data_IF_362717828244
#
_entry.id   IF_362717828244
#
_cell.length_a   1.000
_cell.length_b   1.000
_cell.length_c   1.000
_cell.angle_alpha   90.00
_cell.angle_beta   90.00
_cell.angle_gamma   90.00
#
_symmetry.space_group_name_H-M   'P 1'
#
loop_
_entity.id
_entity.type
_entity.pdbx_description
1 polymer ?
#
# COMPACT_ATOMS: atom_id res chain seq x y z
N UNK A 1 -8.84 -28.10 8.85
CA UNK A 1 -8.40 -27.10 9.29
C UNK A 1 -7.06 -26.77 8.59
N UNK A 2 -6.60 -25.93 7.65
CA UNK A 2 -5.13 -25.78 6.69
C UNK A 2 -4.45 -25.52 8.04
N UNK A 3 -3.17 -26.22 7.88
CA UNK A 3 -1.85 -25.99 8.13
C UNK A 3 -0.97 -25.42 7.19
N UNK A 4 -0.95 -24.70 6.01
CA UNK A 4 -0.43 -24.11 5.47
C UNK A 4 -0.15 -22.53 5.50
N UNK A 5 1.09 -22.48 5.80
CA UNK A 5 1.57 -21.36 5.97
C UNK A 5 2.07 -20.63 4.49
N UNK A 6 2.36 -20.80 3.97
CA UNK A 6 2.74 -19.82 2.49
C UNK A 6 1.37 -20.50 1.06
N UNK A 7 1.05 -19.50 0.38
CA UNK A 7 0.52 -19.71 -0.69
C UNK A 7 1.00 -19.16 -1.38
N UNK A 8 1.41 -19.60 -2.87
CA UNK A 8 2.27 -19.12 -4.22
C UNK A 8 1.59 -19.49 -4.98
N UNK A 9 0.55 -18.66 -6.00
CA UNK A 9 -0.35 -19.34 -7.26
C UNK A 9 0.68 -17.92 -8.16
N UNK A 10 1.46 -17.69 -7.87
CA UNK A 10 2.05 -16.28 -9.03
C UNK A 10 2.43 -16.79 -10.04
N UNK A 11 2.41 -15.79 -11.35
CA UNK A 11 2.84 -15.85 -12.42
C UNK A 11 2.18 -17.16 -13.27
N UNK A 12 0.78 -17.13 -13.22
CA UNK A 12 -0.02 -18.12 -13.59
C UNK A 12 -1.58 -17.25 -14.69
N UNK A 13 -2.53 -18.13 -14.95
CA UNK A 13 -3.27 -17.92 -15.74
C UNK A 13 -4.33 -17.30 -14.78
N UNK A 14 -4.78 -17.59 -13.49
CA UNK A 14 -5.65 -17.93 -12.43
C UNK A 14 -6.90 -16.74 -13.07
N UNK A 15 -8.04 -16.65 -12.85
CA UNK A 15 -8.99 -15.70 -13.34
C UNK A 15 -10.03 -15.54 -13.04
N UNK A 16 -11.09 -15.33 -12.31
CA UNK A 16 -12.23 -14.96 -11.48
C UNK A 16 -11.84 -14.49 -10.50
N UNK A 17 -12.62 -14.54 -9.48
CA UNK A 17 -12.30 -13.46 -8.19
C UNK A 17 -11.39 -14.71 -7.62
N UNK A 18 -10.72 -14.12 -6.35
CA UNK A 18 -10.18 -14.50 -5.07
C UNK A 18 -11.03 -15.03 -4.53
N UNK A 19 -11.78 -16.60 -4.26
CA UNK A 19 -12.43 -17.06 -3.51
C UNK A 19 -11.95 -17.01 -2.03
N UNK A 20 -13.14 -16.42 -1.59
CA UNK A 20 -13.17 -15.97 -0.21
C UNK A 20 -12.45 -17.17 1.31
N UNK A 21 -12.95 -18.93 -0.02
CA UNK A 21 -13.03 -20.18 0.68
C UNK A 21 -10.87 -20.12 0.51
N UNK A 22 -10.49 -19.24 0.03
CA UNK A 22 -8.45 -19.93 -0.31
C UNK A 22 -8.00 -19.08 1.23
N UNK A 23 -8.73 -18.21 1.55
CA UNK A 23 -8.24 -17.41 3.58
C UNK A 23 -9.24 -18.00 4.58
N UNK A 24 -10.51 -18.62 4.15
CA UNK A 24 -11.42 -19.60 4.93
C UNK A 24 -10.67 -20.26 5.98
N UNK A 25 -10.93 -20.33 7.45
CA UNK A 25 -10.39 -21.02 7.97
C UNK A 25 -9.39 -21.23 8.17
N UNK A 26 -8.23 -20.63 7.63
CA UNK A 26 -6.72 -20.80 7.81
C UNK A 26 -6.39 -19.97 9.18
N UNK A 27 -5.84 -20.75 10.18
CA UNK A 27 -4.92 -19.98 10.98
C UNK A 27 -3.88 -19.92 11.28
N UNK A 28 -3.00 -20.49 10.34
CA UNK A 28 -1.40 -19.88 10.41
C UNK A 28 -0.81 -19.45 8.83
N UNK A 29 -1.89 -18.88 7.78
CA UNK A 29 -1.31 -18.26 6.97
C UNK A 29 -1.00 -17.08 6.90
N UNK A 30 0.80 -17.15 6.81
CA UNK A 30 1.50 -16.13 6.12
C UNK A 30 1.79 -15.32 5.17
N UNK A 31 1.73 -15.96 4.43
CA UNK A 31 2.19 -15.47 2.97
C UNK A 31 0.93 -15.95 1.42
N UNK A 32 0.37 -15.07 1.02
CA UNK A 32 -0.84 -15.02 -0.13
C UNK A 32 0.09 -14.23 -1.15
N UNK A 33 0.24 -14.85 -1.84
CA UNK A 33 1.30 -14.68 -3.06
C UNK A 33 0.28 -15.23 -4.77
N UNK A 34 -0.34 -14.13 -4.98
CA UNK A 34 -1.19 -14.48 -6.48
C UNK A 34 -0.96 -13.26 -7.35
N UNK A 35 0.51 -12.93 -7.23
CA UNK A 35 0.63 -11.55 -8.73
C UNK A 35 0.67 -12.33 -9.75
N UNK A 36 0.95 -11.55 -10.63
CA UNK A 36 1.07 -11.87 -12.13
C UNK A 36 -0.47 -12.77 -12.35
N UNK A 37 -1.29 -12.28 -12.59
CA UNK A 37 -2.44 -13.50 -12.99
C UNK A 37 -3.84 -12.71 -13.83
N UNK A 38 -4.65 -13.39 -13.96
CA UNK A 38 -5.96 -12.35 -14.54
C UNK A 38 -7.17 -12.46 -13.42
N UNK A 39 -6.79 -12.43 -11.65
CA UNK A 39 -7.72 -12.41 -10.71
C UNK A 39 -8.65 -10.91 -11.36
N UNK A 40 -10.06 -10.94 -10.87
CA UNK A 40 -10.63 -9.55 -10.89
C UNK A 40 -11.95 -9.51 -9.54
N UNK A 41 -12.57 -8.62 -9.41
CA UNK A 41 -13.34 -8.39 -8.76
C UNK A 41 -12.88 -7.59 -7.31
N UNK A 42 -13.61 -7.39 -6.74
CA UNK A 42 -13.31 -6.72 -4.95
C UNK A 42 -12.89 -7.94 -4.10
N UNK A 43 -11.36 -7.08 -2.89
CA UNK A 43 -11.47 -8.17 -1.72
C UNK A 43 -12.85 -7.77 -0.68
N UNK A 44 -13.61 -8.97 -0.79
CA UNK A 44 -14.66 -8.96 0.37
C UNK A 44 -14.09 -9.35 1.37
N UNK A 45 -12.68 -9.63 2.25
CA UNK A 45 -12.46 -10.41 2.78
C UNK A 45 -13.17 -9.83 4.57
N UNK A 46 -14.34 -10.22 4.78
CA UNK A 46 -15.00 -9.12 5.57
C UNK A 46 -14.88 -9.46 7.24
N UNK A 47 -14.64 -11.16 6.79
CA UNK A 47 -14.93 -12.00 8.04
C UNK A 47 -13.98 -12.66 8.19
N UNK A 48 -12.86 -12.53 8.18
CA UNK A 48 -11.45 -13.20 8.13
C UNK A 48 -10.59 -12.83 9.13
N UNK A 49 -10.30 -13.89 10.26
CA UNK A 49 -9.04 -13.57 11.17
C UNK A 49 -7.51 -13.97 9.81
N UNK A 50 -7.40 -12.73 9.60
CA UNK A 50 -5.96 -12.53 8.93
C UNK A 50 -4.99 -12.22 9.94
N UNK A 51 -5.02 -13.01 11.18
CA UNK A 51 -3.65 -12.79 12.14
C UNK A 51 -2.50 -12.66 12.11
N UNK A 52 -2.31 -13.59 11.31
CA UNK A 52 -0.86 -14.42 11.00
C UNK A 52 -0.36 -14.02 9.66
N UNK A 53 -0.92 -13.28 8.92
CA UNK A 53 -0.95 -13.14 7.43
C UNK A 53 0.30 -11.77 7.25
N UNK A 54 2.02 -11.93 7.20
CA UNK A 54 2.59 -11.10 7.00
C UNK A 54 2.88 -10.42 5.40
N UNK A 55 2.38 -11.57 4.21
CA UNK A 55 2.79 -10.95 3.22
C UNK A 55 1.77 -11.24 2.75
N UNK A 56 0.95 -10.35 1.66
CA UNK A 56 0.06 -9.65 0.98
C UNK A 56 -0.04 -9.54 -0.79
N UNK A 57 0.74 -10.29 -1.18
CA UNK A 57 1.36 -9.65 -3.13
C UNK A 57 0.29 -10.40 -3.91
N UNK A 58 -0.51 -9.51 -4.38
CA UNK A 58 -1.94 -9.24 -5.80
C UNK A 58 -1.28 -8.70 -6.73
N UNK A 59 0.09 -8.19 -7.01
CA UNK A 59 0.59 -7.73 -8.44
C UNK A 59 0.27 -7.57 -9.47
N UNK A 60 0.00 -6.97 -10.34
CA UNK A 60 0.04 -7.47 -11.79
C UNK A 60 -1.47 -8.70 -11.75
N UNK A 61 -2.99 -7.78 -11.22
CA UNK A 61 -4.39 -8.72 -12.06
C UNK A 61 -5.01 -7.30 -12.15
N UNK A 62 -6.43 -8.03 -12.01
CA UNK A 62 -7.80 -6.84 -12.56
C UNK A 62 -8.29 -6.73 -11.08
N UNK A 63 -7.56 -6.72 -9.67
CA UNK A 63 -8.81 -6.68 -8.81
C UNK A 63 -9.27 -4.99 -9.04
N UNK A 64 -10.29 -5.36 -8.66
CA UNK A 64 -11.31 -3.54 -8.49
C UNK A 64 -11.49 -3.21 -6.58
N UNK A 65 -13.08 -2.43 -6.84
CA UNK A 65 -12.82 -1.93 -5.46
C UNK A 65 -12.25 -1.04 -4.74
N UNK A 66 -12.01 -1.09 -3.02
CA UNK A 66 -11.20 -0.60 -2.58
C UNK A 66 -10.65 -1.48 -1.65
N UNK A 67 -9.13 -0.76 -0.81
CA UNK A 67 -8.72 -2.05 -0.04
C UNK A 67 -9.58 -1.50 1.06
N UNK A 68 -10.43 -3.25 1.68
CA UNK A 68 -10.88 -3.39 2.65
C UNK A 68 -10.41 -3.24 4.28
N UNK A 69 -11.52 -3.01 5.10
CA UNK A 69 -10.75 -2.36 6.47
C UNK A 69 -10.30 -4.04 7.47
N UNK A 70 -10.85 -5.09 6.94
CA UNK A 70 -10.53 -6.42 7.59
C UNK A 70 -8.90 -6.42 7.29
N UNK A 71 -8.32 -5.88 6.36
CA UNK A 71 -6.48 -6.02 6.44
C UNK A 71 -5.98 -5.61 8.19
N UNK A 72 -6.71 -4.74 7.91
CA UNK A 72 -6.30 -4.34 9.72
C UNK A 72 -6.48 -5.10 10.81
N UNK A 73 -7.68 -6.02 10.58
CA UNK A 73 -8.05 -6.64 11.39
C UNK A 73 -7.19 -8.01 12.10
N UNK A 74 -6.23 -7.06 12.69
CA UNK A 74 -5.59 -8.79 13.66
C UNK A 74 -4.20 -8.60 13.06
N UNK A 75 -3.75 -8.45 11.46
CA UNK A 75 -2.94 -8.84 10.76
C UNK A 75 -1.24 -8.52 10.95
N UNK A 76 -0.66 -8.63 10.68
CA UNK A 76 0.76 -8.49 11.30
C UNK A 76 1.45 -7.91 9.69
N UNK A 77 0.79 -7.67 8.87
CA UNK A 77 1.17 -7.49 7.25
C UNK A 77 3.05 -6.34 7.70
N UNK A 78 3.75 -7.38 7.24
CA UNK A 78 5.04 -6.75 6.92
C UNK A 78 5.50 -6.02 5.49
N UNK A 79 4.76 -6.72 4.21
CA UNK A 79 4.40 -6.69 3.05
C UNK A 79 3.03 -6.60 2.16
N UNK A 80 2.68 -5.68 1.83
CA UNK A 80 1.53 -5.54 1.11
C UNK A 80 1.91 -4.80 -0.33
N UNK A 81 1.65 -5.44 -0.93
CA UNK A 81 1.79 -5.28 -2.53
C UNK A 81 0.68 -6.03 -3.40
N UNK A 82 -0.27 -4.58 -3.89
CA UNK A 82 -1.47 -4.45 -4.26
C UNK A 82 -1.32 -3.73 -5.86
N UNK A 83 0.14 -3.78 -6.35
CA UNK A 83 0.28 -2.65 -6.57
C UNK A 83 -0.35 -3.14 -8.70
N UNK A 84 -0.22 -2.47 -9.77
CA UNK A 84 -0.75 -2.98 -11.34
C UNK A 84 -1.81 -3.83 -11.00
N UNK A 85 -3.21 -2.73 -10.61
CA UNK A 85 -4.32 -3.36 -10.84
C UNK A 85 -5.33 -2.29 -11.06
N UNK A 86 -6.55 -2.38 -10.83
CA UNK A 86 -8.26 -1.18 -11.07
C UNK A 86 -8.42 -0.49 -9.37
N UNK A 87 -7.92 -1.12 -8.52
CA UNK A 87 -8.45 -0.17 -7.24
C UNK A 87 -8.67 1.15 -7.21
N UNK A 88 -9.90 1.48 -6.14
CA UNK A 88 -10.25 2.78 -6.31
C UNK A 88 -10.46 3.17 -4.72
N UNK A 89 -10.77 4.52 -4.68
CA UNK A 89 -11.49 4.86 -3.24
C UNK A 89 -10.00 5.65 -3.09
N UNK A 90 -9.92 5.60 -1.18
CA UNK A 90 -9.01 6.46 -1.15
C UNK A 90 -8.03 5.25 0.17
N UNK A 91 -6.96 5.84 0.29
CA UNK A 91 -5.90 4.81 0.92
C UNK A 91 -6.36 5.07 2.43
N UNK A 92 -6.38 3.87 3.46
CA UNK A 92 -7.40 3.86 4.18
C UNK A 92 -6.63 4.44 5.53
N UNK A 93 -7.06 4.94 6.33
CA UNK A 93 -6.31 5.59 7.71
C UNK A 93 -5.84 4.28 8.25
N UNK A 94 -5.85 2.99 8.28
CA UNK A 94 -5.27 1.80 9.01
C UNK A 94 -4.02 1.84 8.43
N UNK A 95 -3.41 1.69 7.55
CA UNK A 95 -2.16 1.91 7.24
C UNK A 95 -1.38 2.81 7.77
N UNK A 96 -1.26 3.51 8.13
CA UNK A 96 -0.31 4.21 9.06
C UNK A 96 -0.50 3.67 10.55
N UNK A 97 -1.29 2.64 11.31
CA UNK A 97 -1.14 2.38 12.28
C UNK A 97 -0.87 0.77 12.51
N UNK A 98 -0.16 0.27 11.17
CA UNK A 98 0.15 -1.04 10.89
C UNK A 98 1.65 -0.88 11.58
N UNK A 99 1.73 -1.41 12.80
CA UNK A 99 3.22 -1.53 13.59
C UNK A 99 3.82 -2.20 13.30
N UNK A 100 3.66 -3.36 12.16
CA UNK A 100 4.77 -3.80 11.49
C UNK A 100 5.21 -3.68 9.52
N UNK A 101 4.38 -3.05 8.99
CA UNK A 101 4.18 -3.03 7.80
C UNK A 101 5.43 -2.03 7.68
N UNK A 102 6.41 -2.66 6.87
CA UNK A 102 7.87 -1.93 6.35
C UNK A 102 7.59 -1.73 4.59
N UNK A 103 6.97 -2.39 3.88
CA UNK A 103 6.78 -2.65 2.35
C UNK A 103 5.36 -2.26 1.80
N UNK A 104 5.19 -0.98 1.58
CA UNK A 104 3.83 -0.66 1.13
C UNK A 104 4.17 -0.63 -0.97
N UNK A 105 3.43 -0.97 -1.67
CA UNK A 105 3.19 -0.79 -2.99
C UNK A 105 1.58 -0.87 -3.53
N UNK A 106 0.98 0.13 -3.34
CA UNK A 106 -0.01 0.30 -3.90
C UNK A 106 -0.09 1.35 -5.34
N UNK A 107 0.97 1.17 -6.01
CA UNK A 107 1.33 1.96 -7.43
C UNK A 107 0.92 1.44 -8.20
N UNK A 108 0.21 2.41 -9.40
CA UNK A 108 -0.28 1.58 -10.71
C UNK A 108 -1.82 1.35 -10.47
N UNK A 109 -2.63 1.98 -9.77
CA UNK A 109 -4.23 1.62 -9.74
C UNK A 109 -4.62 3.19 -9.55
N UNK A 110 -6.23 2.99 -9.89
CA UNK A 110 -6.72 4.05 -9.73
C UNK A 110 -7.40 4.82 -8.23
N UNK A 111 -6.56 4.55 -7.29
CA UNK A 111 -6.52 5.12 -6.02
C UNK A 111 -6.66 6.96 -6.17
N UNK A 112 -7.48 7.85 -5.20
CA UNK A 112 -7.82 9.23 -5.32
C UNK A 112 -7.97 9.42 -3.51
N UNK A 113 -7.99 11.21 -4.17
CA UNK A 113 -7.84 11.72 -2.50
C UNK A 113 -6.39 11.66 -1.83
N UNK A 114 -6.63 12.33 -0.37
CA UNK A 114 -4.92 12.92 -0.21
C UNK A 114 -4.26 11.60 0.78
N UNK A 115 -2.98 11.53 0.96
CA UNK A 115 -2.45 10.45 1.97
C UNK A 115 -3.27 10.64 3.37
N UNK A 116 -3.61 9.94 4.26
CA UNK A 116 -4.43 10.01 5.35
C UNK A 116 -3.20 10.87 6.37
N UNK A 117 -3.80 11.81 7.04
CA UNK A 117 -2.81 12.43 8.53
C UNK A 117 -2.14 11.64 9.56
N UNK A 118 -2.22 10.36 9.41
CA UNK A 118 -1.69 9.42 10.33
C UNK A 118 -0.72 8.72 9.81
N UNK A 119 -0.60 8.81 8.08
CA UNK A 119 -0.19 7.69 6.84
C UNK A 119 0.87 6.64 7.28
N UNK A 120 2.34 7.88 8.30
CA UNK A 120 3.61 7.20 8.65
C UNK A 120 3.36 7.14 10.62
N UNK A 121 2.30 7.15 11.18
CA UNK A 121 2.43 7.22 12.52
C UNK A 121 2.96 6.00 13.15
N UNK A 122 2.97 4.75 13.07
CA UNK A 122 3.59 3.50 13.33
C UNK A 122 5.26 3.66 12.73
N UNK A 123 5.92 4.64 12.05
CA UNK A 123 7.30 4.48 12.10
C UNK A 123 7.73 3.65 11.49
N UNK A 124 7.12 2.56 11.18
CA UNK A 124 7.56 1.23 10.46
C UNK A 124 7.97 1.08 8.83
N UNK A 125 7.40 1.77 8.41
CA UNK A 125 7.73 1.41 6.61
C UNK A 125 8.76 2.46 6.36
N UNK A 126 10.08 1.18 5.46
CA UNK A 126 11.38 1.64 4.55
C UNK A 126 10.88 1.47 3.23
N UNK A 127 9.64 1.32 2.68
CA UNK A 127 9.38 1.30 1.41
C UNK A 127 8.11 1.16 0.81
N UNK A 128 8.14 2.68 0.02
CA UNK A 128 6.57 3.10 0.04
C UNK A 128 5.97 3.28 -1.89
N UNK A 129 5.48 2.97 -2.22
CA UNK A 129 5.52 3.40 -3.62
C UNK A 129 3.96 3.51 -4.05
N UNK A 130 3.53 4.56 -4.20
CA UNK A 130 2.00 5.21 -4.57
C UNK A 130 1.82 5.91 -5.84
N UNK A 131 3.02 5.74 -6.93
CA UNK A 131 3.01 6.18 -8.09
C UNK A 131 2.19 5.37 -8.93
N UNK A 132 1.82 6.48 -9.75
CA UNK A 132 0.73 6.49 -10.85
C UNK A 132 -0.77 6.34 -10.15
N UNK A 133 -1.13 6.80 -9.77
CA UNK A 133 -2.37 7.08 -9.19
C UNK A 133 -3.77 8.04 -9.73
N UNK A 134 -4.10 8.77 -8.72
CA UNK A 134 -4.90 10.11 -8.27
C UNK A 134 -5.15 10.34 -7.26
N UNK A 135 -3.83 10.28 -6.34
CA UNK A 135 -3.88 10.99 -5.14
C UNK A 135 -3.30 12.13 -5.52
N UNK A 136 -3.95 13.02 -4.46
CA UNK A 136 -3.89 14.81 -4.45
C UNK A 136 -3.90 15.20 -3.05
N UNK A 137 -3.86 16.61 -3.11
CA UNK A 137 -3.86 17.15 -1.63
C UNK A 137 -2.09 17.50 -1.49
N UNK A 138 -1.92 18.09 -0.08
CA UNK A 138 -0.63 18.88 0.01
C UNK A 138 0.23 17.25 1.01
N UNK A 139 1.60 17.51 0.62
CA UNK A 139 2.55 16.46 1.29
C UNK A 139 3.20 17.18 2.72
N UNK A 140 2.72 18.46 3.20
CA UNK A 140 2.72 18.75 4.73
C UNK A 140 2.04 17.80 5.42
N UNK A 141 3.57 18.12 6.55
CA UNK A 141 3.42 16.70 7.96
C UNK A 141 2.92 15.37 7.43
N UNK A 142 2.58 14.97 6.23
CA UNK A 142 2.33 13.78 5.76
C UNK A 142 3.14 12.65 6.02
N UNK A 143 4.72 12.88 6.16
CA UNK A 143 5.25 11.79 6.63
C UNK A 143 6.70 12.20 7.73
N UNK A 144 5.41 13.09 8.63
CA UNK A 144 5.60 13.04 10.14
C UNK A 144 5.34 11.68 10.44
N UNK A 145 6.52 11.28 11.32
CA UNK A 145 6.89 10.19 12.03
C UNK A 145 7.54 8.75 11.02
N UNK A 146 7.77 9.23 9.59
CA UNK A 146 8.63 8.07 8.53
C UNK A 146 9.89 7.98 9.11
N UNK A 147 10.47 7.51 10.13
CA UNK A 147 11.73 7.78 10.79
C UNK A 147 12.59 6.49 10.71
N UNK A 148 11.95 5.32 9.68
CA UNK A 148 12.38 4.44 9.03
C UNK A 148 12.57 4.45 7.11
N UNK A 149 11.86 5.57 6.59
CA UNK A 149 11.24 5.32 4.98
C UNK A 149 13.22 5.59 4.63
N UNK A 150 13.43 4.81 3.41
CA UNK A 150 14.33 4.71 2.45
C UNK A 150 13.93 5.21 1.33
N UNK A 151 12.98 4.64 0.66
CA UNK A 151 12.22 4.28 -1.27
C UNK A 151 10.97 5.40 -0.60
N UNK A 152 10.85 6.21 -1.34
CA UNK A 152 9.68 6.68 -1.76
C UNK A 152 9.68 7.21 -3.25
N UNK A 153 8.05 6.37 -3.56
CA UNK A 153 8.13 6.83 -5.09
C UNK A 153 6.49 7.43 -5.08
N UNK A 154 6.25 8.97 -5.17
CA UNK A 154 4.88 9.49 -5.14
C UNK A 154 4.89 9.84 -7.05
N UNK A 155 5.65 9.27 -7.56
CA UNK A 155 5.44 10.28 -9.22
C UNK A 155 3.98 9.58 -9.56
N UNK A 156 3.83 10.60 -10.92
CA UNK A 156 2.15 10.45 -11.41
C UNK A 156 1.30 10.58 -10.36
N UNK A 157 1.15 11.49 -9.82
CA UNK A 157 -0.39 11.86 -9.14
C UNK A 157 -0.28 13.06 -9.78
N UNK A 158 -1.38 13.74 -8.69
CA UNK A 158 -1.88 15.27 -8.60
C UNK A 158 -1.74 15.73 -6.74
N UNK A 159 -0.43 15.63 -6.65
CA UNK A 159 -0.10 16.11 -5.18
C UNK A 159 0.49 17.43 -5.71
N UNK A 160 -0.12 18.52 -5.08
CA UNK A 160 0.42 19.82 -4.66
C UNK A 160 0.91 20.31 -3.86
N UNK A 161 0.79 21.84 -3.96
CA UNK A 161 1.96 22.65 -2.92
C UNK A 161 3.26 22.47 -2.78
N UNK A 162 4.23 22.63 -1.33
CA UNK A 162 5.52 22.49 -1.41
C UNK A 162 5.50 21.37 -1.12
N UNK A 163 7.42 20.77 -1.55
CA UNK A 163 7.89 19.56 -0.80
C UNK A 163 8.01 20.02 0.88
N UNK A 164 7.68 19.15 1.71
CA UNK A 164 7.71 19.02 2.70
C UNK A 164 9.12 18.91 3.32
N UNK A 165 9.92 20.17 4.44
CA UNK A 165 10.98 19.88 5.01
C UNK A 165 11.26 18.54 5.38
N UNK A 166 10.39 17.82 5.57
CA UNK A 166 11.09 16.10 6.69
C UNK A 166 11.34 15.46 5.56
N UNK A 167 10.92 15.91 4.16
CA UNK A 167 11.65 14.41 2.86
C UNK A 167 12.80 14.78 2.35
N UNK A 168 13.29 16.35 2.97
CA UNK A 168 14.95 17.00 2.24
C UNK A 168 15.78 17.21 3.33
N UNK A 169 15.21 17.50 4.91
CA UNK A 169 16.10 17.47 5.73
C UNK A 169 16.24 16.36 6.88
N UNK A 170 14.68 15.52 7.02
CA UNK A 170 14.73 14.28 8.01
C UNK A 170 14.79 12.89 7.75
N UNK A 171 14.34 13.20 6.58
CA UNK A 171 14.45 11.69 6.10
C UNK A 171 15.57 10.84 5.46
N UNK A 172 16.63 10.15 5.90
CA UNK A 172 17.92 9.83 5.04
C UNK A 172 17.47 8.83 4.15
N UNK A 173 16.50 9.48 2.90
CA UNK A 173 15.95 8.90 1.80
C UNK A 173 17.15 8.41 0.79
N UNK A 174 17.67 7.11 0.86
CA UNK A 174 18.04 6.83 -0.59
C UNK A 174 17.46 6.66 -1.88
N UNK A 175 15.94 7.27 -1.74
CA UNK A 175 15.22 6.77 -3.24
C UNK A 175 13.88 7.36 -2.91
N UNK A 176 14.08 8.83 -4.26
CA UNK A 176 13.15 9.92 -3.66
C UNK A 176 12.76 10.26 -5.45
N UNK A 177 11.32 9.74 -5.36
CA UNK A 177 10.77 9.93 -7.44
C UNK A 177 9.44 11.09 -6.75
N UNK A 178 9.53 12.02 -7.16
CA UNK A 178 8.42 12.97 -7.48
C UNK A 178 8.10 13.51 -8.49
N UNK A 179 8.14 13.13 -9.66
CA UNK A 179 8.13 13.52 -10.86
C UNK A 179 6.35 13.23 -11.14
N UNK A 180 5.97 14.45 -12.33
CA UNK A 180 4.94 14.24 -12.88
C UNK A 180 3.39 14.49 -11.70
N UNK A 181 3.57 15.79 -10.97
CA UNK A 181 2.79 16.13 -9.60
C UNK A 181 2.40 17.67 -10.02
N UNK A 182 1.85 17.59 -9.41
CA UNK A 182 1.52 19.75 -9.34
C UNK A 182 2.09 20.21 -7.99
N UNK A 183 3.52 19.78 -8.08
CA UNK A 183 4.21 19.82 -6.48
C UNK A 183 5.01 21.42 -6.87
N UNK A 184 4.82 22.30 -6.22
CA UNK A 184 5.07 24.13 -6.22
C UNK A 184 6.68 23.83 -5.70
N UNK A 185 7.05 24.76 -6.01
CA UNK A 185 8.89 25.55 -5.01
C UNK A 185 8.54 27.07 -5.14
N UNK A 186 8.63 27.77 -3.91
CA UNK A 186 9.56 29.08 -3.53
C UNK A 186 11.17 28.68 -3.33
N UNK A 187 11.72 28.83 -4.51
CA UNK A 187 13.08 29.38 -3.89
C UNK A 187 13.80 30.52 -3.31
N UNK A 188 13.37 30.56 -1.81
CA UNK A 188 13.68 32.18 -1.63
C UNK A 188 14.72 31.54 -0.35
N UNK A 189 16.12 31.60 -1.55
CA UNK A 189 17.41 31.76 -0.89
C UNK A 189 17.78 33.18 -0.26
N UNK A 190 17.32 33.29 1.00
CA UNK A 190 18.18 34.69 1.78
C UNK A 190 18.82 33.79 2.85
#
# INVERSE_FOLDING_TARGET
MSVLDIIDLSNNRLSGNIPEQLVEGSLSLRGLVLSNNHLKGQLLWRSFNLAYLTDLILSGNQLTGILPDSLSNGSRLEALDVSLNNLTGKIPRWIGYMSSLEYLDISENNLSGSLPSNFCSSGTMTNVYLSKNKLEGSLIDAFDGCQSLDRLDLSHNYFRGSIPESIGSSLQLSFLLLGYNNLEGNHRYQ
#
